data_IF_674438567751
#
_entry.id   IF_674438567751
#
_cell.length_a   1.000
_cell.length_b   1.000
_cell.length_c   1.000
_cell.angle_alpha   90.00
_cell.angle_beta   90.00
_cell.angle_gamma   90.00
#
_symmetry.space_group_name_H-M   'P 1'
#
loop_
_entity.id
_entity.type
_entity.pdbx_description
1 polymer ?
#
# COMPACT_ATOMS: atom_id res chain seq x y z
N UNK A 1 7.71 21.82 16.19
CA UNK A 1 6.95 20.96 15.42
C UNK A 1 6.97 20.30 13.70
N UNK A 2 7.64 19.69 13.82
CA UNK A 2 7.55 19.36 12.23
C UNK A 2 6.29 18.30 11.96
N UNK A 3 5.27 18.98 10.89
CA UNK A 3 4.30 18.72 11.11
C UNK A 3 4.45 17.27 10.15
N UNK A 4 3.33 16.40 10.13
CA UNK A 4 3.21 15.46 9.33
C UNK A 4 2.14 15.74 8.29
N UNK A 5 3.16 14.97 6.86
CA UNK A 5 2.75 15.05 5.95
C UNK A 5 1.90 13.72 5.07
N UNK A 6 0.14 13.90 4.92
CA UNK A 6 -0.58 12.86 4.72
C UNK A 6 -0.48 12.85 3.15
N UNK A 7 -0.74 11.66 2.96
CA UNK A 7 -0.53 11.21 1.37
C UNK A 7 -1.84 10.39 1.36
N UNK A 8 -2.52 10.32 -0.21
CA UNK A 8 -3.54 9.64 -0.32
C UNK A 8 -3.01 8.47 -1.55
N UNK A 9 -3.40 7.49 -0.93
CA UNK A 9 -2.90 5.79 -2.10
C UNK A 9 -4.31 5.32 -2.88
N UNK A 10 -4.29 5.49 -4.01
CA UNK A 10 -5.56 4.55 -4.51
C UNK A 10 -5.17 3.21 -4.99
N UNK A 11 -5.62 2.41 -5.09
CA UNK A 11 -5.58 1.21 -5.03
C UNK A 11 -6.73 -0.09 -5.75
N UNK A 12 -6.42 -1.14 -6.86
CA UNK A 12 -7.80 -1.75 -7.41
C UNK A 12 -7.51 -2.71 -5.93
N UNK A 13 -8.53 -2.86 -5.58
CA UNK A 13 -9.06 -3.89 -4.64
C UNK A 13 -9.51 -5.22 -5.00
N UNK A 14 -9.88 -6.23 -5.14
CA UNK A 14 -10.57 -7.32 -5.33
C UNK A 14 -11.34 -8.17 -4.40
N UNK A 15 -12.23 -8.68 -4.54
CA UNK A 15 -12.91 -9.29 -3.38
C UNK A 15 -13.62 -10.54 -3.88
N UNK A 16 -13.42 -11.42 -3.60
CA UNK A 16 -13.69 -13.15 -4.30
C UNK A 16 -14.83 -13.62 -2.91
N UNK A 17 -15.91 -13.85 -3.40
CA UNK A 17 -16.38 -14.48 -2.75
C UNK A 17 -16.16 -16.16 -2.32
N UNK A 18 -16.55 -16.34 -0.82
CA UNK A 18 -15.81 -17.61 -0.31
C UNK A 18 -16.79 -19.30 -0.71
N UNK A 19 -16.89 -19.75 -1.62
CA UNK A 19 -17.89 -20.54 -1.85
C UNK A 19 -18.08 -21.77 -0.99
N UNK A 20 -17.41 -21.62 0.47
CA UNK A 20 -18.50 -22.80 1.18
C UNK A 20 -19.04 -21.92 2.58
N UNK A 21 -18.84 -20.48 2.17
CA UNK A 21 -19.75 -19.96 3.40
C UNK A 21 -20.93 -19.08 2.52
N UNK A 22 -21.33 -18.80 3.93
CA UNK A 22 -22.66 -17.82 2.62
C UNK A 22 -22.68 -15.95 2.55
N UNK A 23 -21.50 -15.29 2.90
CA UNK A 23 -20.93 -13.88 3.41
C UNK A 23 -19.31 -13.42 3.56
N UNK A 24 -18.50 -14.47 3.45
CA UNK A 24 -17.27 -14.60 3.19
C UNK A 24 -16.97 -14.21 2.08
N UNK A 25 -16.12 -13.01 2.00
CA UNK A 25 -15.22 -12.45 0.81
C UNK A 25 -13.39 -12.55 1.49
N UNK A 26 -13.28 -13.30 0.38
CA UNK A 26 -11.46 -13.34 0.39
C UNK A 26 -10.82 -12.00 -0.29
N UNK A 27 -10.25 -11.09 0.03
CA UNK A 27 -9.88 -9.74 -0.48
C UNK A 27 -8.18 -9.46 -0.85
N UNK A 28 -7.79 -9.09 -1.86
CA UNK A 28 -6.15 -8.90 -2.27
C UNK A 28 -6.05 -7.34 -3.08
N UNK A 29 -4.77 -6.86 -3.07
CA UNK A 29 -4.39 -5.50 -3.79
C UNK A 29 -3.30 -6.28 -4.96
N UNK A 30 -3.33 -6.46 -6.04
CA UNK A 30 -2.88 -6.68 -7.12
C UNK A 30 -1.52 -6.50 -6.87
N UNK A 31 -1.92 -4.73 -6.65
CA UNK A 31 -0.17 -3.83 -6.36
C UNK A 31 0.29 -4.19 -5.54
N UNK A 32 -0.18 -4.71 -4.21
CA UNK A 32 0.54 -5.05 -3.14
C UNK A 32 0.35 -6.52 -2.53
N UNK A 33 1.01 -7.33 -3.77
CA UNK A 33 1.46 -9.13 -3.17
C UNK A 33 1.16 -9.85 -2.16
N UNK A 34 1.05 -8.85 -0.95
CA UNK A 34 1.38 -9.54 0.56
C UNK A 34 0.00 -9.17 1.12
N UNK A 35 -0.52 -8.00 0.84
CA UNK A 35 -1.88 -7.77 1.58
C UNK A 35 -3.30 -8.86 1.10
N UNK A 36 -3.23 -9.42 1.69
CA UNK A 36 -4.14 -10.28 1.73
C UNK A 36 -5.25 -10.31 3.17
N UNK A 37 -6.58 -10.18 3.11
CA UNK A 37 -7.54 -10.56 4.19
C UNK A 37 -8.45 -11.19 3.81
N UNK A 38 -9.88 -11.37 4.70
CA UNK A 38 -10.84 -11.61 4.96
C UNK A 38 -11.83 -10.98 5.72
N UNK A 39 -13.29 -10.88 5.48
CA UNK A 39 -14.44 -10.54 6.15
C UNK A 39 -15.45 -11.72 5.93
N UNK A 40 -15.90 -11.39 7.00
CA UNK A 40 -17.41 -12.00 7.14
C UNK A 40 -18.68 -10.98 6.45
N UNK A 41 -18.42 -10.41 5.57
CA UNK A 41 -19.08 -9.41 4.37
C UNK A 41 -18.46 -8.49 4.20
N UNK A 42 -19.13 -8.23 2.99
CA UNK A 42 -18.38 -7.04 2.22
C UNK A 42 -17.94 -5.76 2.62
N UNK A 43 -18.59 -5.33 3.62
CA UNK A 43 -18.14 -4.06 4.79
C UNK A 43 -17.30 -4.81 5.76
N UNK A 44 -17.36 -5.77 6.43
CA UNK A 44 -16.38 -6.05 6.87
C UNK A 44 -14.98 -6.16 6.36
N UNK A 45 -15.31 -6.98 4.94
CA UNK A 45 -13.98 -7.18 4.47
C UNK A 45 -13.05 -5.88 3.74
N UNK A 46 -14.36 -5.02 3.33
CA UNK A 46 -13.54 -3.60 3.34
C UNK A 46 -13.03 -3.26 4.21
N UNK A 47 -12.97 -2.89 5.95
CA UNK A 47 -12.85 -2.46 7.01
C UNK A 47 -11.66 -3.30 6.81
N UNK A 48 -11.21 -5.14 7.23
CA UNK A 48 -10.31 -5.21 6.99
C UNK A 48 -8.89 -4.96 6.04
N UNK A 49 -9.51 -4.51 5.02
CA UNK A 49 -8.20 -4.10 3.89
C UNK A 49 -7.87 -3.28 3.89
N UNK A 50 -9.03 -2.23 4.04
CA UNK A 50 -8.20 -0.49 4.27
C UNK A 50 -7.14 -0.40 5.82
N UNK A 51 -7.36 -1.21 6.40
CA UNK A 51 -6.62 -1.38 7.80
C UNK A 51 -4.94 -1.91 7.26
N UNK A 52 -5.21 -2.67 6.46
CA UNK A 52 -4.27 -3.82 5.77
C UNK A 52 -3.28 -3.10 4.79
N UNK A 53 -4.10 -2.34 4.09
CA UNK A 53 -3.02 -1.33 3.14
C UNK A 53 -2.61 -0.30 4.09
N UNK A 54 -3.05 0.52 4.63
CA UNK A 54 -2.59 1.20 5.47
C UNK A 54 -1.47 0.98 6.25
N UNK A 55 -1.59 -0.12 6.69
CA UNK A 55 0.44 -0.77 7.69
C UNK A 55 0.79 -1.12 6.65
N UNK A 56 0.44 -1.77 5.66
CA UNK A 56 1.27 -2.23 4.48
C UNK A 56 2.01 -0.92 4.02
N UNK A 57 1.44 0.14 3.56
CA UNK A 57 1.84 1.73 3.01
C UNK A 57 2.82 2.13 3.51
N UNK A 58 2.89 2.18 5.39
CA UNK A 58 3.50 2.93 6.53
C UNK A 58 4.23 1.98 6.46
N UNK A 59 4.50 0.46 6.41
CA UNK A 59 5.70 -0.20 6.32
C UNK A 59 7.14 0.18 5.26
N UNK A 60 5.83 0.11 4.28
CA UNK A 60 6.67 0.53 2.97
C UNK A 60 7.91 1.62 3.21
N UNK A 61 6.97 2.94 3.97
CA UNK A 61 7.48 4.27 3.70
C UNK A 61 8.43 4.40 4.94
N UNK A 62 8.49 3.45 6.04
CA UNK A 62 9.31 3.81 6.94
C UNK A 62 10.71 2.87 6.78
N UNK A 63 10.65 1.69 5.69
CA UNK A 63 12.03 1.20 5.55
C UNK A 63 12.40 2.14 4.16
N UNK A 64 11.75 3.08 3.85
CA UNK A 64 12.38 3.98 3.06
C UNK A 64 12.21 3.53 1.37
N UNK A 65 11.05 1.96 1.20
CA UNK A 65 10.86 1.65 -0.33
C UNK A 65 9.61 2.29 -0.62
N UNK A 66 9.65 2.30 -2.25
CA UNK A 66 9.04 2.88 -2.88
C UNK A 66 7.39 2.05 -3.27
N UNK A 67 6.52 3.26 -2.49
CA UNK A 67 5.21 2.66 -2.76
C UNK A 67 4.78 2.25 -4.38
N UNK A 68 4.44 0.54 -4.88
CA UNK A 68 3.66 0.59 -5.89
C UNK A 68 2.84 1.27 -6.63
N UNK A 69 3.20 1.51 -7.67
CA UNK A 69 1.90 2.66 -8.25
C UNK A 69 0.48 1.13 -8.60
N UNK A 70 -0.68 1.76 -8.92
CA UNK A 70 -1.62 0.34 -9.15
C UNK A 70 -1.86 -0.10 -10.24
N UNK A 71 -2.10 -1.13 -10.22
CA UNK A 71 -2.19 -2.23 -11.75
C UNK A 71 -3.58 -2.71 -12.35
N UNK A 72 -3.81 -2.80 -13.31
CA UNK A 72 -4.85 -3.24 -14.05
C UNK A 72 -5.00 -4.56 -14.05
N UNK A 73 -5.93 -5.20 -13.89
CA UNK A 73 -6.39 -6.61 -13.68
C UNK A 73 -7.53 -7.14 -14.31
N UNK A 74 -7.15 -8.35 -15.27
CA UNK A 74 -8.59 -8.55 -15.68
C UNK A 74 -8.98 -9.90 -14.99
N UNK A 75 -10.43 -9.42 -14.43
CA UNK A 75 -10.90 -10.53 -13.09
C UNK A 75 -11.68 -11.61 -13.64
N UNK A 76 -11.84 -13.10 -13.65
CA UNK A 76 -12.52 -13.47 -13.33
C UNK A 76 -14.11 -13.61 -12.78
N UNK A 77 -15.40 -13.85 -14.08
CA UNK A 77 -16.67 -13.75 -13.42
C UNK A 77 -17.28 -13.93 -11.90
N UNK A 78 -17.18 -12.98 -11.35
CA UNK A 78 -18.20 -12.87 -9.60
C UNK A 78 -17.32 -12.59 -8.96
N UNK A 79 -15.88 -11.90 -9.36
CA UNK A 79 -15.04 -11.44 -8.38
C UNK A 79 -15.35 -9.58 -8.58
N UNK A 80 -15.53 -9.37 -7.05
CA UNK A 80 -16.27 -7.51 -6.76
C UNK A 80 -14.55 -6.75 -6.93
N UNK A 81 -14.58 -5.52 -7.47
CA UNK A 81 -13.44 -5.04 -8.14
C UNK A 81 -14.13 -3.54 -7.51
N UNK A 82 -12.97 -2.88 -6.56
CA UNK A 82 -13.26 -1.64 -6.08
C UNK A 82 -12.15 -0.96 -6.13
N UNK A 83 -12.15 0.91 -6.29
CA UNK A 83 -11.06 1.49 -5.88
C UNK A 83 -11.02 2.04 -4.38
N UNK A 84 -10.01 1.81 -3.82
CA UNK A 84 -10.01 1.97 -2.75
C UNK A 84 -8.88 3.20 -2.12
N UNK A 85 -9.02 4.21 -1.44
CA UNK A 85 -8.13 5.57 -1.54
C UNK A 85 -8.02 5.11 0.26
N UNK A 86 -6.70 5.25 0.76
CA UNK A 86 -5.85 5.26 2.39
C UNK A 86 -5.12 6.09 2.10
N UNK A 87 -5.25 6.42 3.46
CA UNK A 87 -4.54 7.92 3.67
C UNK A 87 -3.38 7.30 5.06
N UNK A 88 -2.10 7.87 4.22
CA UNK A 88 -1.14 7.17 5.00
C UNK A 88 -0.48 8.77 5.84
N UNK A 89 -0.05 9.14 7.29
CA UNK A 89 1.02 9.73 7.69
C UNK A 89 2.90 9.59 7.46
N UNK A 90 3.22 10.05 6.74
CA UNK A 90 4.22 10.68 6.34
C UNK A 90 5.47 11.17 7.06
N UNK A 91 5.53 11.19 7.93
CA UNK A 91 6.62 11.20 9.47
C UNK A 91 7.63 12.29 8.42
N UNK A 92 7.77 13.95 8.19
CA UNK A 92 8.97 14.33 7.58
C UNK A 92 10.70 13.75 8.92
N UNK A 93 11.26 13.04 8.62
CA UNK A 93 12.59 13.24 9.18
C UNK A 93 13.78 13.97 8.22
N UNK A 94 13.96 15.05 8.57
CA UNK A 94 15.04 16.23 7.78
C UNK A 94 16.40 15.55 7.76
N UNK A 95 16.39 14.67 7.14
CA UNK A 95 17.69 14.20 6.56
C UNK A 95 18.89 15.44 6.85
N UNK A 96 19.57 14.85 7.65
CA UNK A 96 21.08 15.83 7.60
C UNK A 96 21.95 15.03 6.05
N UNK A 97 21.68 15.32 4.73
CA UNK A 97 22.33 15.69 4.06
C UNK A 97 23.95 16.05 4.33
N UNK A 98 24.38 14.86 4.82
CA UNK A 98 25.89 15.46 5.31
C UNK A 98 26.84 15.76 3.43
N UNK A 99 26.80 16.88 3.05
CA UNK A 99 27.54 16.80 1.69
C UNK A 99 29.47 17.06 2.11
N UNK A 100 29.63 16.87 3.45
CA UNK A 100 31.07 16.89 3.70
C UNK A 100 31.99 15.27 4.10
N UNK A 101 32.15 14.79 3.38
CA UNK A 101 33.26 14.17 2.64
C UNK A 101 33.50 13.68 1.09
N UNK A 102 34.56 15.21 1.08
CA UNK A 102 35.24 14.82 -0.01
C UNK A 102 35.55 13.10 -0.64
N UNK A 103 35.04 12.57 -1.74
CA UNK A 103 35.80 11.79 -2.63
C UNK A 103 36.15 12.76 -3.55
N UNK A 104 37.63 12.49 -3.68
CA UNK A 104 38.87 13.06 -4.51
C UNK A 104 37.95 12.62 -6.05
N UNK A 105 37.76 13.48 -7.10
CA UNK A 105 37.48 13.01 -8.29
C UNK A 105 39.28 12.63 -8.45
N UNK A 106 39.75 11.67 -9.21
CA UNK A 106 40.94 10.82 -9.89
C UNK A 106 41.16 12.42 -11.08
N UNK A 107 42.75 12.91 -10.70
CA UNK A 107 42.69 13.97 -11.73
C UNK A 107 42.88 13.24 -13.37
N UNK A 108 42.38 13.49 -13.98
CA UNK A 108 42.68 13.43 -15.50
C UNK A 108 43.88 14.50 -15.62
N UNK A 109 44.41 13.99 -16.71
CA UNK A 109 45.67 14.35 -17.65
C UNK A 109 47.45 14.97 -16.19
#
# INVERSE_FOLDING_TARGET
MIGGKVKFYKFTVLFEKEPRTKETYNVSVPALPGCLTFGESLTHAEYMIQEAMELYLSTLLDEGELIPADKKVRVKKGVIVKQMVVAVKQELSAGVVDYGRETAYPAVA
#
